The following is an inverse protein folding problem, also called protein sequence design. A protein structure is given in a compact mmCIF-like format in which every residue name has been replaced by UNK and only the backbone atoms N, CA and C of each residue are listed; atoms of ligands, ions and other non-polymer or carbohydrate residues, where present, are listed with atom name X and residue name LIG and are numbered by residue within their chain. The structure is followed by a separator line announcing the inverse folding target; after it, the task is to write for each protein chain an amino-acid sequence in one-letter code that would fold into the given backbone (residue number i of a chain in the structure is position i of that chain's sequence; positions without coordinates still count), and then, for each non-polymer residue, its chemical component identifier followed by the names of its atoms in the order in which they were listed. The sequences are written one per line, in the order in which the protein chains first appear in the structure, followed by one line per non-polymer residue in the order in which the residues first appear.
data_IF_601122888858
#
_entry.id   IF_601122888858
#
_cell.length_a   1.000
_cell.length_b   1.000
_cell.length_c   1.000
_cell.angle_alpha   90.00
_cell.angle_beta   90.00
_cell.angle_gamma   90.00
#
_symmetry.space_group_name_H-M   'P 1'
#
loop_
_entity.id
_entity.type
_entity.pdbx_description
1 polymer ?
#
# COMPACT_ATOMS: atom_id res chain seq x y z
N UNK A 1 -1.17 -92.42 -77.98
CA UNK A 1 -2.97 -91.94 -78.03
C UNK A 1 -2.99 -91.84 -76.42
N UNK A 2 -2.13 -91.07 -75.86
CA UNK A 2 -2.97 -91.34 -74.33
C UNK A 2 -3.02 -89.22 -74.28
N UNK A 3 -4.34 -89.24 -74.24
CA UNK A 3 -4.53 -87.93 -73.55
C UNK A 3 -4.69 -87.63 -72.04
N UNK A 4 -3.64 -86.61 -72.07
CA UNK A 4 -3.39 -85.84 -70.36
C UNK A 4 -4.31 -85.11 -70.07
N UNK A 5 -5.30 -84.88 -69.19
CA UNK A 5 -6.31 -84.09 -68.69
C UNK A 5 -5.58 -82.91 -67.79
N UNK A 6 -5.35 -81.89 -67.60
CA UNK A 6 -4.84 -80.94 -66.88
C UNK A 6 -6.16 -80.13 -66.06
N UNK A 7 -5.51 -80.56 -65.13
CA UNK A 7 -6.50 -80.33 -63.89
C UNK A 7 -5.72 -78.67 -63.27
N UNK A 8 -6.59 -77.33 -63.63
CA UNK A 8 -6.07 -76.42 -63.32
C UNK A 8 -6.69 -76.44 -61.93
N UNK A 9 -5.96 -76.12 -60.74
CA UNK A 9 -6.27 -75.86 -59.45
C UNK A 9 -6.20 -74.23 -59.26
N UNK A 10 -7.21 -73.49 -59.01
CA UNK A 10 -6.98 -72.43 -58.65
C UNK A 10 -7.30 -71.58 -57.11
N UNK A 11 -6.30 -71.23 -56.90
CA UNK A 11 -5.88 -71.25 -55.57
C UNK A 11 -6.18 -69.18 -55.15
N UNK A 12 -7.11 -69.59 -54.35
CA UNK A 12 -7.89 -67.93 -53.63
C UNK A 12 -6.66 -67.80 -52.84
N UNK A 13 -5.93 -66.87 -53.26
CA UNK A 13 -5.71 -66.02 -52.02
C UNK A 13 -6.63 -65.03 -51.18
N UNK A 14 -6.66 -65.40 -49.80
CA UNK A 14 -7.62 -64.75 -49.07
C UNK A 14 -6.63 -63.39 -48.39
N UNK A 15 -6.72 -62.63 -48.39
CA UNK A 15 -5.94 -60.93 -48.20
C UNK A 15 -6.68 -60.82 -46.69
N UNK A 16 -5.87 -61.46 -45.56
CA UNK A 16 -6.70 -60.74 -44.55
C UNK A 16 -5.92 -59.09 -44.26
N UNK A 17 -7.30 -58.24 -44.48
CA UNK A 17 -6.73 -56.64 -43.79
C UNK A 17 -6.63 -56.42 -42.16
N UNK A 18 -5.43 -56.48 -41.62
CA UNK A 18 -5.50 -56.20 -40.44
C UNK A 18 -5.72 -54.71 -40.38
N UNK A 19 -6.51 -54.46 -39.97
CA UNK A 19 -6.60 -52.85 -39.19
C UNK A 19 -6.04 -53.10 -38.19
N UNK A 20 -5.08 -52.96 -38.15
CA UNK A 20 -4.11 -51.91 -37.53
C UNK A 20 -4.90 -50.64 -36.20
N UNK A 21 -5.51 -50.39 -35.35
CA UNK A 21 -6.00 -49.38 -34.55
C UNK A 21 -4.88 -48.40 -34.17
N UNK A 22 -4.58 -47.73 -35.30
CA UNK A 22 -4.12 -46.15 -34.51
C UNK A 22 -3.86 -45.95 -33.37
N UNK A 23 -3.29 -46.24 -32.22
CA UNK A 23 -3.56 -45.57 -31.14
C UNK A 23 -2.52 -43.95 -30.96
N UNK A 24 -3.42 -43.40 -30.71
CA UNK A 24 -2.94 -41.80 -30.77
C UNK A 24 -2.07 -41.88 -29.46
N UNK A 25 -0.67 -41.57 -29.91
CA UNK A 25 0.59 -41.22 -28.58
C UNK A 25 0.57 -39.60 -28.30
N UNK A 26 0.38 -39.73 -26.93
CA UNK A 26 0.58 -38.80 -26.34
C UNK A 26 1.59 -38.25 -25.72
N UNK A 27 2.71 -37.13 -25.74
CA UNK A 27 3.90 -36.96 -25.24
C UNK A 27 3.82 -35.06 -24.77
N UNK A 28 3.83 -35.57 -23.33
CA UNK A 28 3.93 -34.70 -22.16
C UNK A 28 5.03 -33.66 -21.64
N UNK A 29 5.48 -32.86 -21.34
CA UNK A 29 6.02 -32.14 -20.90
C UNK A 29 6.28 -31.02 -19.52
N UNK A 30 6.68 -30.92 -18.54
CA UNK A 30 6.60 -29.89 -17.68
C UNK A 30 7.43 -29.16 -17.87
N UNK A 31 7.01 -27.65 -17.41
CA UNK A 31 7.65 -26.52 -17.19
C UNK A 31 7.29 -25.44 -16.29
N UNK A 32 8.14 -24.88 -15.45
CA UNK A 32 7.75 -24.10 -14.43
C UNK A 32 7.64 -22.57 -15.09
N UNK A 33 6.49 -22.03 -14.13
CA UNK A 33 5.90 -20.79 -14.62
C UNK A 33 6.51 -20.39 -13.02
N UNK A 34 6.91 -18.91 -13.28
CA UNK A 34 7.20 -18.17 -11.57
C UNK A 34 7.36 -17.13 -12.09
N UNK A 35 6.94 -16.43 -10.71
CA UNK A 35 6.66 -15.14 -10.62
C UNK A 35 7.18 -14.39 -8.81
N UNK A 36 7.99 -13.50 -8.76
CA UNK A 36 8.07 -13.13 -7.64
C UNK A 36 7.30 -11.46 -7.74
N UNK A 37 6.56 -11.46 -6.36
CA UNK A 37 6.13 -10.49 -6.06
C UNK A 37 6.75 -9.58 -5.21
N UNK A 38 7.11 -8.06 -4.79
CA UNK A 38 7.88 -7.47 -4.16
C UNK A 38 7.00 -6.40 -3.39
N UNK A 39 7.27 -5.51 -2.10
CA UNK A 39 5.94 -5.08 -1.20
C UNK A 39 7.06 -3.68 -2.23
N UNK A 40 5.36 -3.22 -2.22
CA UNK A 40 5.75 -1.76 -2.21
C UNK A 40 4.29 -0.81 -1.69
N UNK A 41 4.48 0.44 -1.24
CA UNK A 41 3.84 1.54 -0.50
C UNK A 41 3.58 3.02 -1.27
N UNK A 42 2.71 3.42 -1.51
CA UNK A 42 2.69 4.59 -2.10
C UNK A 42 1.69 5.72 -0.74
N UNK A 43 2.05 6.85 -1.35
CA UNK A 43 1.62 7.76 0.18
C UNK A 43 1.55 8.66 -0.57
N UNK A 44 1.49 9.23 -1.88
CA UNK A 44 1.53 10.46 -2.91
C UNK A 44 0.59 10.10 -3.76
N UNK A 45 0.22 9.07 -4.08
CA UNK A 45 -0.90 9.00 -5.15
C UNK A 45 -2.29 9.58 -5.34
N UNK A 46 -2.60 9.24 -3.50
CA UNK A 46 -4.11 10.03 -3.21
C UNK A 46 -3.84 11.44 -2.59
N UNK A 47 -3.88 12.85 -2.55
CA UNK A 47 -3.50 13.87 -1.95
C UNK A 47 -3.84 13.48 -0.44
N UNK A 48 -3.35 13.83 0.63
CA UNK A 48 -3.73 14.39 1.54
C UNK A 48 -4.50 15.29 2.14
N UNK A 49 -5.17 15.04 3.05
CA UNK A 49 -6.44 16.35 3.33
C UNK A 49 -5.65 16.83 4.89
N UNK A 50 -5.56 18.40 4.44
CA UNK A 50 -4.49 19.14 5.53
C UNK A 50 -5.62 19.32 6.69
N UNK A 51 -4.42 19.48 8.13
CA UNK A 51 -5.47 19.69 9.18
C UNK A 51 -5.30 21.48 9.43
N UNK A 52 -6.40 21.78 8.81
CA UNK A 52 -6.83 23.23 8.49
C UNK A 52 -7.93 23.78 9.98
N UNK A 53 -7.20 24.62 11.18
CA UNK A 53 -8.05 24.85 12.05
C UNK A 53 -8.97 26.08 11.72
N UNK A 54 -8.85 26.64 10.94
CA UNK A 54 -10.07 27.64 10.10
C UNK A 54 -9.46 28.96 10.94
N UNK A 55 -10.32 29.61 10.68
CA UNK A 55 -10.37 31.01 11.43
C UNK A 55 -11.22 31.06 13.23
N UNK A 56 -10.41 31.33 13.86
CA UNK A 56 -10.31 31.47 15.44
C UNK A 56 -10.04 32.64 16.02
N UNK A 57 -10.96 33.01 17.03
CA UNK A 57 -10.83 34.07 17.79
C UNK A 57 -9.38 34.07 18.81
N UNK A 58 -8.40 34.80 18.93
CA UNK A 58 -7.39 35.19 19.78
C UNK A 58 -7.65 34.35 21.13
N UNK A 59 -8.91 33.97 21.87
CA UNK A 59 -9.07 33.70 23.21
C UNK A 59 -9.64 32.15 22.92
N UNK A 60 -9.36 31.64 21.33
CA UNK A 60 -9.59 29.94 21.90
C UNK A 60 -8.39 29.51 22.26
N UNK A 61 -9.11 28.44 23.35
CA UNK A 61 -8.50 27.05 23.30
C UNK A 61 -8.40 25.91 22.96
N UNK A 62 -7.48 24.66 23.10
CA UNK A 62 -7.70 23.43 22.66
C UNK A 62 -8.53 23.21 21.50
N UNK A 63 -8.06 24.43 19.98
CA UNK A 63 -8.73 24.24 19.32
C UNK A 63 -8.02 23.31 17.98
N UNK A 64 -9.27 21.94 18.58
CA UNK A 64 -9.21 20.51 17.63
C UNK A 64 -9.74 20.59 15.96
N UNK A 65 -8.68 19.87 15.32
CA UNK A 65 -9.35 19.48 13.75
C UNK A 65 -8.95 18.31 13.49
N UNK A 66 -8.97 17.46 12.52
CA UNK A 66 -7.93 16.58 11.86
C UNK A 66 -7.92 16.77 9.96
N UNK A 67 -7.41 16.36 9.52
CA UNK A 67 -6.60 15.92 8.60
C UNK A 67 -6.98 14.55 7.82
N UNK A 68 -6.16 13.95 6.85
CA UNK A 68 -5.78 12.27 7.05
C UNK A 68 -4.77 12.19 5.85
N UNK A 69 -3.89 11.28 5.84
CA UNK A 69 -2.88 10.62 4.74
C UNK A 69 -4.06 9.18 4.19
N UNK A 70 -3.49 9.40 2.95
CA UNK A 70 -4.04 7.97 1.92
C UNK A 70 -2.10 7.22 1.72
N UNK A 71 -2.77 6.06 2.44
CA UNK A 71 -1.84 5.43 1.87
C UNK A 71 -2.85 3.64 1.16
N UNK A 72 -1.24 3.54 0.14
CA UNK A 72 -1.75 2.50 -0.50
C UNK A 72 -0.34 1.35 -0.78
N UNK A 73 -0.42 0.29 -0.08
CA UNK A 73 0.44 -1.12 0.56
C UNK A 73 0.46 -2.18 -0.50
N UNK A 74 0.95 -3.37 -0.53
CA UNK A 74 0.65 -4.58 -1.29
C UNK A 74 0.09 -5.39 0.36
N UNK A 75 -0.79 -5.86 -0.52
CA UNK A 75 -1.23 -6.93 1.06
C UNK A 75 -0.51 -7.29 1.41
N UNK A 76 -0.85 -7.50 3.23
CA UNK A 76 -0.11 -7.81 4.13
C UNK A 76 1.46 -6.93 4.70
N UNK A 77 1.72 -6.31 3.57
CA UNK A 77 3.05 -5.71 3.54
C UNK A 77 2.96 -4.90 5.09
N UNK A 78 4.04 -5.23 6.24
CA UNK A 78 3.62 -4.41 7.45
C UNK A 78 4.38 -2.73 6.41
N UNK A 79 3.99 -1.97 7.15
CA UNK A 79 4.54 -0.45 7.28
C UNK A 79 4.40 0.55 8.11
N UNK A 80 5.30 1.47 8.10
CA UNK A 80 5.36 2.57 9.56
C UNK A 80 5.59 3.98 8.69
N UNK A 81 4.60 4.79 9.40
CA UNK A 81 4.84 6.07 8.72
C UNK A 81 5.31 7.25 9.93
N UNK A 82 5.95 8.08 9.39
CA UNK A 82 6.90 8.92 10.25
C UNK A 82 6.08 10.40 10.07
N UNK A 83 6.00 11.48 11.24
CA UNK A 83 6.05 12.70 10.55
C UNK A 83 7.44 13.87 11.34
N UNK A 84 7.83 14.53 10.45
CA UNK A 84 8.65 15.28 11.12
C UNK A 84 8.44 16.60 11.61
N UNK A 85 9.39 17.14 12.17
CA UNK A 85 8.84 18.45 13.27
C UNK A 85 8.50 19.84 12.67
N UNK A 86 8.27 19.93 11.38
CA UNK A 86 7.61 20.97 10.24
C UNK A 86 8.54 21.74 10.07
N UNK A 87 8.63 22.68 9.35
CA UNK A 87 9.64 23.67 9.23
C UNK A 87 9.83 24.87 9.86
N UNK A 88 9.00 25.29 10.77
CA UNK A 88 9.29 26.07 12.41
C UNK A 88 9.68 24.84 13.31
N UNK A 89 9.56 23.66 13.67
CA UNK A 89 9.63 23.27 15.05
C UNK A 89 10.92 23.10 15.16
N UNK A 90 11.81 22.23 16.12
CA UNK A 90 12.72 22.04 16.59
C UNK A 90 12.93 20.38 16.72
N UNK A 91 11.70 19.86 17.26
CA UNK A 91 11.36 18.62 17.05
C UNK A 91 10.15 18.26 17.24
N UNK A 92 9.65 17.24 17.22
CA UNK A 92 8.25 16.78 17.51
C UNK A 92 7.18 16.87 17.98
N UNK A 93 8.06 17.04 19.44
CA UNK A 93 7.04 17.75 20.33
C UNK A 93 7.08 19.36 20.30
N UNK A 94 7.19 19.85 19.71
CA UNK A 94 8.05 21.39 19.75
C UNK A 94 7.66 22.27 18.40
N UNK A 95 6.26 21.37 17.64
CA UNK A 95 5.75 22.19 16.25
C UNK A 95 5.41 23.60 15.84
N UNK A 96 5.47 24.13 15.03
CA UNK A 96 4.65 25.36 15.35
C UNK A 96 4.27 26.19 13.87
N UNK A 97 3.59 26.38 13.46
CA UNK A 97 3.33 27.28 12.29
C UNK A 97 3.66 28.54 12.15
N UNK A 98 3.52 29.45 11.58
CA UNK A 98 4.63 30.63 11.38
C UNK A 98 3.67 31.52 9.90
N UNK A 99 3.83 32.46 10.57
CA UNK A 99 3.50 33.82 9.67
C UNK A 99 4.88 34.69 9.27
N UNK A 100 5.54 34.57 9.54
CA UNK A 100 7.03 34.82 9.29
C UNK A 100 7.33 36.19 10.51
N UNK A 101 6.65 36.74 11.39
CA UNK A 101 7.03 37.19 12.59
C UNK A 101 6.71 36.72 13.96
N UNK A 102 5.78 35.76 13.91
CA UNK A 102 5.08 34.89 15.42
C UNK A 102 5.01 33.67 14.70
N UNK A 103 4.76 32.62 15.60
CA UNK A 103 4.65 31.25 15.70
C UNK A 103 3.38 30.89 16.99
N UNK A 104 2.87 29.57 16.12
CA UNK A 104 1.75 29.58 17.23
C UNK A 104 2.31 27.90 17.18
N UNK A 105 2.16 27.11 18.44
CA UNK A 105 2.65 25.86 18.81
C UNK A 105 1.44 25.14 18.30
N UNK A 106 1.92 23.91 18.25
CA UNK A 106 0.55 22.55 17.13
C UNK A 106 1.55 22.11 18.27
N UNK A 107 0.35 20.23 17.46
CA UNK A 107 0.77 18.93 18.11
C UNK A 107 -0.06 18.26 16.94
N UNK A 108 0.30 17.14 16.64
CA UNK A 108 -0.01 16.28 15.97
C UNK A 108 -0.04 14.87 16.23
N UNK A 109 -1.14 14.24 16.39
CA UNK A 109 -0.93 12.94 16.91
C UNK A 109 -1.95 11.74 16.11
N UNK A 110 -1.68 10.80 16.44
CA UNK A 110 -2.19 9.13 15.83
C UNK A 110 -3.63 8.97 16.61
N UNK A 111 -3.78 9.61 17.74
CA UNK A 111 -5.33 8.91 18.05
C UNK A 111 -5.82 10.56 18.21
N UNK A 112 -7.21 10.48 17.92
CA UNK A 112 -8.35 11.33 18.33
C UNK A 112 -8.11 11.65 20.32
N UNK A 113 -7.45 11.05 20.86
CA UNK A 113 -7.55 11.54 22.45
C UNK A 113 -6.61 12.58 22.27
N UNK A 114 -5.52 12.49 21.45
CA UNK A 114 -4.51 13.70 21.53
C UNK A 114 -3.93 13.74 23.23
N UNK A 115 -3.10 12.45 23.69
CA UNK A 115 -2.48 12.43 24.89
C UNK A 115 -1.34 12.85 24.15
N UNK A 116 -0.02 13.05 25.23
CA UNK A 116 1.37 12.60 25.26
C UNK A 116 1.75 11.48 24.67
N UNK A 117 1.53 10.41 24.60
CA UNK A 117 1.51 8.89 24.46
C UNK A 117 1.21 9.48 23.14
N UNK A 118 0.01 9.64 22.26
CA UNK A 118 -0.49 9.68 21.12
C UNK A 118 0.90 10.53 19.71
N UNK A 119 1.36 11.32 20.13
CA UNK A 119 2.03 12.42 19.81
C UNK A 119 2.54 11.67 17.98
N UNK A 120 2.13 11.79 17.28
CA UNK A 120 2.84 11.52 16.03
C UNK A 120 4.27 12.04 15.59
N UNK A 121 4.99 11.27 15.87
CA UNK A 121 6.56 11.89 15.42
C UNK A 121 7.36 10.61 14.34
N UNK A 122 8.87 10.73 14.65
CA UNK A 122 9.58 10.05 13.99
C UNK A 122 10.34 8.64 14.01
N UNK A 123 10.22 8.35 15.74
CA UNK A 123 11.09 7.44 16.38
C UNK A 123 10.12 6.39 16.24
N UNK A 124 11.24 5.12 15.75
CA UNK A 124 11.14 3.94 15.38
C UNK A 124 11.31 2.90 16.98
N UNK A 125 10.22 1.78 17.03
CA UNK A 125 10.77 0.88 17.71
C UNK A 125 9.76 1.03 18.85
N UNK A 126 9.76 0.00 19.78
CA UNK A 126 8.96 -0.23 20.81
C UNK A 126 8.46 1.06 22.24
N UNK A 127 9.31 1.92 21.80
CA UNK A 127 8.47 3.57 22.22
C UNK A 127 8.67 4.57 21.69
N UNK A 128 8.42 3.27 20.60
CA UNK A 128 8.64 4.84 18.95
C UNK A 128 7.05 5.57 18.87
N UNK A 129 7.16 6.80 17.99
CA UNK A 129 6.03 7.49 17.96
C UNK A 129 5.56 7.32 16.26
N UNK A 130 6.39 6.42 15.73
CA UNK A 130 5.38 6.29 14.36
C UNK A 130 4.04 5.49 14.60
N UNK A 131 3.34 5.76 13.51
CA UNK A 131 1.75 4.71 13.10
C UNK A 131 2.69 3.78 12.51
N UNK A 132 2.05 2.79 12.71
CA UNK A 132 2.41 1.35 12.34
C UNK A 132 1.02 0.83 11.68
N UNK A 133 1.08 0.31 10.54
CA UNK A 133 0.10 -0.85 9.88
C UNK A 133 0.36 -1.62 8.76
N UNK A 134 -0.96 -2.22 8.31
CA UNK A 134 -0.46 -3.32 7.34
C UNK A 134 -0.95 -3.12 6.25
N UNK A 135 -0.40 -3.15 5.08
CA UNK A 135 -1.04 -2.67 3.71
C UNK A 135 -2.54 -3.77 3.48
N UNK A 136 -3.09 -3.46 2.97
CA UNK A 136 -4.32 -4.03 2.50
C UNK A 136 -4.32 -4.05 0.80
N UNK A 137 -3.42 -3.52 -0.16
CA UNK A 137 -3.90 -3.58 -1.80
C UNK A 137 -4.80 -2.33 -1.94
N UNK A 138 -5.33 -2.01 -0.96
CA UNK A 138 -6.16 -0.75 -1.40
C UNK A 138 -5.79 0.64 -0.88
N UNK A 139 -6.31 1.61 -1.11
CA UNK A 139 -5.92 3.09 -0.25
C UNK A 139 -6.59 2.84 0.98
N UNK A 140 -5.96 3.01 2.17
CA UNK A 140 -6.06 3.36 3.48
C UNK A 140 -6.34 4.68 3.57
N UNK A 141 -7.01 5.13 4.40
CA UNK A 141 -7.34 6.74 4.94
C UNK A 141 -6.92 6.53 6.70
N UNK A 142 -5.64 7.20 6.74
CA UNK A 142 -5.38 7.59 7.75
C UNK A 142 -5.23 8.86 8.43
N UNK A 143 -6.06 9.25 9.50
CA UNK A 143 -6.53 10.44 9.97
C UNK A 143 -5.40 11.00 11.31
N UNK A 144 -4.99 12.16 10.66
CA UNK A 144 -3.89 12.73 11.55
C UNK A 144 -5.14 13.78 12.78
N UNK A 145 -4.94 14.08 13.46
CA UNK A 145 -5.55 14.78 14.80
C UNK A 145 -4.69 15.64 15.28
N UNK A 146 -5.11 17.06 14.95
CA UNK A 146 -4.58 18.03 15.11
C UNK A 146 -5.20 18.66 16.27
N UNK A 147 -4.14 19.47 17.06
CA UNK A 147 -4.66 20.56 18.40
C UNK A 147 -3.53 21.83 18.57
N UNK A 148 -4.10 22.68 18.90
CA UNK A 148 -3.25 24.32 19.08
C UNK A 148 -4.13 24.39 20.38
N UNK A 149 -3.11 24.19 21.20
CA UNK A 149 -3.38 24.80 22.74
C UNK A 149 -4.28 25.91 23.02
N UNK A 150 -3.57 27.03 22.52
CA UNK A 150 -4.03 28.07 22.70
C UNK A 150 -3.89 29.41 21.39
N UNK A 151 -4.53 30.35 21.01
CA UNK A 151 -4.55 30.95 19.78
C UNK A 151 -4.27 32.55 19.97
N UNK A 152 -3.93 32.75 21.61
CA UNK A 152 -3.45 33.78 22.63
C UNK A 152 -2.11 34.62 21.76
N UNK A 153 -2.32 34.85 20.10
CA UNK A 153 -1.41 35.29 19.09
C UNK A 153 -1.79 36.62 18.37
N UNK A 154 -0.57 37.06 18.16
CA UNK A 154 -1.20 38.73 17.50
C UNK A 154 -1.93 37.39 15.98
N UNK A 155 -3.10 38.30 15.38
CA UNK A 155 -3.56 37.90 14.51
C UNK A 155 -2.91 38.26 13.27
N UNK A 156 -3.24 37.15 12.39
CA UNK A 156 -2.73 36.67 10.85
C UNK A 156 -2.71 35.45 10.48
N UNK A 157 -2.57 35.01 9.44
CA UNK A 157 -2.42 33.64 8.67
C UNK A 157 -0.97 33.06 9.00
N UNK A 158 -1.04 31.87 10.10
CA UNK A 158 0.12 30.91 10.12
C UNK A 158 -0.37 29.64 9.50
N UNK A 159 1.23 29.65 9.04
CA UNK A 159 1.36 27.77 8.13
C UNK A 159 2.61 27.24 8.67
N UNK A 160 2.73 25.75 8.41
CA UNK A 160 3.76 24.55 8.58
C UNK A 160 3.38 23.63 7.68
N UNK A 161 4.45 23.35 7.05
CA UNK A 161 4.82 21.89 6.14
C UNK A 161 4.96 20.91 7.31
N UNK A 162 4.16 19.91 6.70
CA UNK A 162 4.33 18.66 7.69
C UNK A 162 5.12 17.35 6.12
N UNK A 163 6.49 16.61 6.45
CA UNK A 163 6.83 15.74 5.57
C UNK A 163 6.13 14.46 6.20
N UNK A 164 5.21 13.67 5.44
CA UNK A 164 5.33 12.33 5.70
C UNK A 164 6.11 11.59 5.58
N UNK A 165 6.62 10.34 6.19
CA UNK A 165 7.62 9.49 5.54
C UNK A 165 7.24 8.04 5.24
N UNK A 166 6.81 7.09 4.65
CA UNK A 166 6.24 5.79 4.94
C UNK A 166 7.52 4.66 5.00
N UNK A 167 7.68 4.23 5.77
CA UNK A 167 8.59 2.75 4.93
C UNK A 167 8.08 1.58 5.87
N UNK A 168 8.45 0.77 4.80
CA UNK A 168 8.11 -0.94 4.05
C UNK A 168 8.42 -1.63 3.92
#
# INVERSE_FOLDING_TARGET
MNTIRNLAFAAAATFAFVTGSAHAATATTTFNVRITITAACDISTTAPTDVNFGSQPSTATNVDNQGALNVNCTPSAPYTIALDNGQNGTDVNSRKMSNGTSQVPYQLYRAATRTAADVWGSTTGGSGNVLAGTGSGSVQTLPVYGRVPSTNFPAGSYADVITATITY
#
